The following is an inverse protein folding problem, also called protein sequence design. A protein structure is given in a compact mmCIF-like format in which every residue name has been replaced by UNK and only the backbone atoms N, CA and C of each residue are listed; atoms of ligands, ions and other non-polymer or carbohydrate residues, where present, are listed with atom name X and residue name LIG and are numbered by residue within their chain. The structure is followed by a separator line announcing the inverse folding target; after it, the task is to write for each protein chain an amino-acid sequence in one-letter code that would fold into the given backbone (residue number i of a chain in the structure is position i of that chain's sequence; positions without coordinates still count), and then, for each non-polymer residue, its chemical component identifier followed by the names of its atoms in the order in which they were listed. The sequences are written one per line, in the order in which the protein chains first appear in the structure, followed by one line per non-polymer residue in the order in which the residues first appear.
data_IF_480182924682
#
_entry.id   IF_480182924682
#
_cell.length_a   1.000
_cell.length_b   1.000
_cell.length_c   1.000
_cell.angle_alpha   90.00
_cell.angle_beta   90.00
_cell.angle_gamma   90.00
#
_symmetry.space_group_name_H-M   'P 1'
#
loop_
_entity.id
_entity.type
_entity.pdbx_description
1 polymer ?
#
# COMPACT_ATOMS: atom_id res chain seq x y z
N UNK A 1 -17.58 9.81 -15.04
CA UNK A 1 -17.18 8.86 -14.23
C UNK A 1 -17.38 7.59 -15.15
N UNK A 2 -18.57 7.21 -15.50
CA UNK A 2 -18.89 5.79 -15.68
C UNK A 2 -17.93 5.58 -17.59
N UNK A 3 -17.96 7.20 -17.98
CA UNK A 3 -17.02 6.93 -19.27
C UNK A 3 -15.76 6.90 -19.55
N UNK A 4 -14.54 7.57 -18.61
CA UNK A 4 -13.80 7.04 -18.36
C UNK A 4 -13.16 5.73 -18.10
N UNK A 5 -13.87 5.18 -17.07
CA UNK A 5 -13.95 3.97 -16.94
C UNK A 5 -14.20 2.77 -17.84
N UNK A 6 -14.77 3.03 -18.76
CA UNK A 6 -15.47 2.23 -19.85
C UNK A 6 -14.02 2.48 -20.90
N UNK A 7 -13.78 3.86 -20.77
CA UNK A 7 -12.71 3.60 -21.66
C UNK A 7 -11.16 3.28 -21.57
N UNK A 8 -11.04 3.23 -19.84
CA UNK A 8 -9.80 2.45 -19.90
C UNK A 8 -10.24 0.92 -19.76
N UNK A 9 -10.80 0.36 -19.70
CA UNK A 9 -10.94 -1.06 -19.46
C UNK A 9 -10.99 -1.64 -21.47
N UNK A 10 -11.19 -0.85 -22.30
CA UNK A 10 -11.17 -1.11 -23.96
C UNK A 10 -9.99 -0.71 -24.49
N UNK A 11 -9.00 0.52 -23.74
CA UNK A 11 -8.09 0.89 -24.25
C UNK A 11 -7.24 0.05 -24.18
N UNK A 12 -5.96 -0.04 -25.43
CA UNK A 12 -4.78 -0.78 -25.43
C UNK A 12 -3.60 -0.10 -25.83
N UNK A 13 -3.73 1.36 -26.20
CA UNK A 13 -2.37 2.18 -26.33
C UNK A 13 -1.94 2.66 -24.64
N UNK A 14 -0.39 2.31 -24.68
CA UNK A 14 -0.53 3.03 -23.47
C UNK A 14 -0.91 4.38 -22.71
N UNK A 15 -0.44 5.45 -23.93
CA UNK A 15 -0.45 6.47 -23.54
C UNK A 15 -1.68 6.97 -23.60
N UNK A 16 -2.78 6.87 -24.52
CA UNK A 16 -3.69 6.39 -23.96
C UNK A 16 -4.48 6.21 -22.26
N UNK A 17 -4.15 4.86 -22.36
CA UNK A 17 -4.30 4.73 -20.75
C UNK A 17 -3.98 5.58 -19.46
N UNK A 18 -2.56 6.14 -19.99
CA UNK A 18 -2.25 6.90 -18.58
C UNK A 18 -2.98 8.34 -18.71
N UNK A 19 -3.37 8.61 -20.02
CA UNK A 19 -4.13 10.36 -19.97
C UNK A 19 -5.52 10.05 -19.01
N UNK A 20 -5.79 8.70 -19.61
CA UNK A 20 -7.03 8.16 -18.81
C UNK A 20 -7.08 8.00 -17.20
N UNK A 21 -6.12 7.65 -16.78
CA UNK A 21 -5.96 7.14 -15.49
C UNK A 21 -5.12 8.80 -14.67
N UNK A 22 -4.97 9.53 -15.53
CA UNK A 22 -4.69 11.01 -14.83
C UNK A 22 -5.58 11.53 -14.81
N UNK A 23 -6.97 11.68 -15.91
CA UNK A 23 -8.51 12.04 -15.71
C UNK A 23 -8.76 11.84 -14.28
N UNK A 24 -9.03 10.52 -13.97
CA UNK A 24 -9.56 9.71 -13.05
C UNK A 24 -8.86 10.56 -11.48
N UNK A 25 -7.58 10.16 -11.82
CA UNK A 25 -6.69 11.33 -10.53
C UNK A 25 -7.14 12.20 -10.37
N UNK A 26 -7.53 13.07 -11.30
CA UNK A 26 -7.76 15.03 -11.27
C UNK A 26 -8.88 15.41 -10.44
N UNK A 27 -10.00 13.52 -11.11
CA UNK A 27 -11.22 13.56 -10.37
C UNK A 27 -11.26 13.33 -8.53
N UNK A 28 -10.80 12.50 -8.58
CA UNK A 28 -10.08 12.35 -7.19
C UNK A 28 -11.11 11.19 -6.13
N UNK A 29 -12.34 11.55 -6.45
CA UNK A 29 -13.08 10.67 -5.60
C UNK A 29 -13.55 9.24 -5.37
N UNK A 30 -14.28 8.95 -4.21
CA UNK A 30 -14.48 7.68 -4.36
C UNK A 30 -14.72 6.85 -5.27
N UNK A 31 -15.44 6.88 -6.20
CA UNK A 31 -16.20 6.48 -7.77
C UNK A 31 -14.79 6.20 -8.34
N UNK A 32 -13.82 7.19 -8.48
CA UNK A 32 -12.73 7.16 -9.15
C UNK A 32 -11.67 6.24 -8.87
N UNK A 33 -11.58 6.13 -7.09
CA UNK A 33 -10.88 4.83 -6.74
C UNK A 33 -11.78 3.49 -6.61
N UNK A 34 -12.71 3.08 -6.52
CA UNK A 34 -13.24 1.85 -7.19
C UNK A 34 -13.02 1.68 -8.49
N UNK A 35 -12.90 2.59 -9.14
CA UNK A 35 -12.32 2.18 -11.00
C UNK A 35 -11.02 1.77 -11.40
N UNK A 36 -10.23 2.23 -10.34
CA UNK A 36 -8.76 1.99 -10.25
C UNK A 36 -8.25 0.79 -9.46
N UNK A 37 -9.23 0.51 -8.46
CA UNK A 37 -8.63 -0.80 -7.75
C UNK A 37 -8.65 -1.88 -8.44
N UNK A 38 -9.31 -2.21 -9.23
CA UNK A 38 -9.27 -3.84 -10.11
C UNK A 38 -8.10 -3.63 -10.48
N UNK A 39 -6.82 -2.80 -11.54
CA UNK A 39 -5.81 -2.67 -11.96
C UNK A 39 -4.92 -3.15 -11.22
N UNK A 40 -5.04 -2.74 -9.68
CA UNK A 40 -3.79 -3.74 -8.57
C UNK A 40 -3.92 -5.25 -8.86
N UNK A 41 -5.09 -5.75 -9.47
CA UNK A 41 -4.94 -7.58 -10.10
C UNK A 41 -4.09 -7.76 -11.75
N UNK A 42 -3.98 -6.16 -12.63
CA UNK A 42 -4.05 -6.37 -13.67
C UNK A 42 -2.39 -7.64 -13.54
N UNK A 43 -2.60 -8.22 -14.88
CA UNK A 43 -1.36 -8.84 -15.47
C UNK A 43 -0.56 -8.05 -16.45
N UNK A 44 -0.95 -7.09 -16.58
CA UNK A 44 0.15 -6.06 -17.25
C UNK A 44 0.40 -5.12 -16.04
N UNK A 45 1.59 -5.38 -15.96
CA UNK A 45 2.86 -5.01 -14.78
C UNK A 45 2.87 -3.48 -14.85
N UNK A 46 2.77 -2.19 -16.10
CA UNK A 46 2.79 -0.99 -16.65
C UNK A 46 1.47 -0.70 -16.27
N UNK A 47 0.34 -1.12 -16.17
CA UNK A 47 -1.14 -1.28 -15.99
C UNK A 47 -1.06 -1.10 -14.33
N UNK A 48 -0.73 -2.29 -13.71
CA UNK A 48 -0.52 -2.21 -12.34
C UNK A 48 -0.08 -1.15 -11.51
N UNK A 49 1.52 -0.85 -11.75
CA UNK A 49 2.21 0.72 -11.87
C UNK A 49 1.46 1.99 -11.39
N UNK A 50 0.82 1.68 -12.99
CA UNK A 50 0.27 3.23 -12.65
C UNK A 50 -1.00 3.39 -11.98
N UNK A 51 -1.98 2.19 -11.68
CA UNK A 51 -2.83 1.99 -10.85
C UNK A 51 -2.47 2.13 -9.24
N UNK A 52 -1.31 1.81 -9.01
CA UNK A 52 -0.50 2.00 -7.52
C UNK A 52 -0.39 3.58 -7.50
N UNK A 53 0.61 3.98 -8.38
CA UNK A 53 0.86 5.53 -8.83
C UNK A 53 -0.32 6.54 -8.52
N UNK A 54 -1.41 6.12 -9.18
CA UNK A 54 -2.69 6.94 -9.00
C UNK A 54 -3.44 6.67 -7.83
N UNK A 55 -3.36 5.83 -7.06
CA UNK A 55 -4.24 5.22 -6.00
C UNK A 55 -3.06 6.08 -4.69
N UNK A 56 -2.08 6.03 -4.61
CA UNK A 56 -0.73 6.49 -4.05
C UNK A 56 -1.35 7.99 -3.92
N UNK A 57 -1.63 8.92 -5.05
CA UNK A 57 -1.99 10.43 -5.19
C UNK A 57 -3.04 10.68 -4.99
N UNK A 58 -4.05 9.44 -3.66
CA UNK A 58 -5.12 10.26 -3.75
C UNK A 58 -5.52 9.50 -2.02
N UNK A 59 -4.52 9.92 -1.28
CA UNK A 59 -4.26 9.25 0.18
C UNK A 59 -5.60 9.76 0.97
N UNK A 60 -6.80 10.54 0.99
CA UNK A 60 -7.23 10.86 1.49
C UNK A 60 -9.27 9.44 0.67
N UNK A 61 -9.08 9.49 -0.79
CA UNK A 61 -10.24 8.42 -1.04
C UNK A 61 -9.68 7.69 -0.87
N UNK A 62 -8.69 7.23 -1.11
CA UNK A 62 -7.83 5.60 -0.49
C UNK A 62 -8.41 5.05 0.66
N UNK A 63 -8.43 5.64 1.60
CA UNK A 63 -8.43 5.80 2.75
C UNK A 63 -9.68 4.67 3.18
N UNK A 64 -11.13 4.53 3.11
CA UNK A 64 -12.13 3.70 3.33
C UNK A 64 -12.19 2.56 3.02
N UNK A 65 -10.82 2.49 1.61
CA UNK A 65 -11.38 1.10 1.15
C UNK A 65 -9.80 0.04 1.57
N UNK A 66 -8.94 0.44 2.72
CA UNK A 66 -8.15 0.09 3.03
C UNK A 66 -8.43 -1.22 4.06
N UNK A 67 -9.13 -1.21 4.93
CA UNK A 67 -9.69 -2.00 5.93
C UNK A 67 -10.14 -3.43 5.01
N UNK A 68 -10.65 -3.28 3.38
CA UNK A 68 -10.95 -4.41 2.66
C UNK A 68 -10.10 -5.04 1.81
N UNK A 69 -9.19 -3.87 1.53
CA UNK A 69 -8.00 -4.56 0.53
C UNK A 69 -6.86 -5.38 2.06
N UNK A 70 -6.28 -4.78 2.88
CA UNK A 70 -6.00 -5.67 3.67
C UNK A 70 -6.44 -6.78 4.40
N UNK A 71 -7.76 -7.16 4.35
CA UNK A 71 -8.71 -8.84 4.38
C UNK A 71 -8.28 -9.27 2.18
N UNK A 72 -8.17 -8.62 1.47
CA UNK A 72 -8.56 -9.23 0.69
C UNK A 72 -7.70 -11.23 0.36
N UNK A 73 -8.23 -11.99 0.10
CA UNK A 73 -7.64 -13.38 0.17
C UNK A 73 -6.22 -13.94 -0.71
N UNK A 74 -5.48 -12.85 -1.45
CA UNK A 74 -4.99 -12.52 -2.39
C UNK A 74 -3.80 -11.81 -1.31
N UNK A 75 -2.67 -12.70 -1.60
CA UNK A 75 -1.28 -11.91 -0.25
C UNK A 75 -0.40 -10.82 -0.96
N UNK A 76 -0.81 -10.98 -2.60
CA UNK A 76 0.13 -9.90 -3.36
C UNK A 76 -0.51 -8.36 -3.20
N UNK A 77 -1.98 -8.52 -3.58
CA UNK A 77 -3.43 -7.63 -2.97
C UNK A 77 -2.75 -6.92 -1.75
N UNK A 78 -2.78 -7.54 -0.58
CA UNK A 78 -2.47 -7.11 0.61
C UNK A 78 -0.84 -6.39 0.90
N UNK A 79 -0.04 -7.03 0.47
CA UNK A 79 1.09 -6.34 0.20
C UNK A 79 0.97 -4.70 -1.16
N UNK A 80 0.42 -4.80 -1.87
CA UNK A 80 0.21 -3.74 -2.76
C UNK A 80 -0.78 -2.44 -1.90
N UNK A 81 -1.42 -3.02 -0.69
CA UNK A 81 -1.68 -2.26 -0.25
C UNK A 81 -1.39 -1.62 0.52
N UNK A 82 -0.64 -2.23 1.18
CA UNK A 82 0.77 -1.27 2.45
C UNK A 82 1.75 -0.53 1.58
N UNK A 83 1.73 -0.86 0.51
CA UNK A 83 2.26 0.04 -0.62
C UNK A 83 1.54 1.80 -0.44
N UNK A 84 0.37 1.29 -0.87
CA UNK A 84 -0.86 2.53 -0.59
C UNK A 84 -0.77 3.70 0.21
N UNK A 85 -0.42 2.64 1.17
CA UNK A 85 -0.41 4.43 2.53
C UNK A 85 1.12 4.79 2.57
N UNK A 86 2.19 5.00 1.87
CA UNK A 86 3.48 5.46 1.48
C UNK A 86 2.95 7.26 1.83
N UNK A 87 1.96 7.79 1.19
CA UNK A 87 1.98 9.31 0.92
C UNK A 87 0.84 9.51 2.06
N UNK A 88 0.32 8.82 3.00
CA UNK A 88 -0.56 9.35 3.82
C UNK A 88 0.02 9.91 5.01
N UNK A 89 -0.59 10.60 5.63
CA UNK A 89 -0.14 10.98 6.90
C UNK A 89 0.53 9.94 8.14
N UNK A 90 1.87 10.58 8.69
CA UNK A 90 2.29 9.47 9.58
C UNK A 90 1.80 8.56 10.88
N UNK A 91 0.81 9.37 11.06
CA UNK A 91 -0.38 8.56 12.15
C UNK A 91 -0.96 7.72 11.48
N UNK A 92 -1.95 8.11 10.38
CA UNK A 92 -2.67 7.23 10.09
C UNK A 92 -2.10 6.02 9.10
N UNK A 93 -1.01 6.05 8.34
CA UNK A 93 0.02 5.28 7.77
C UNK A 93 0.14 3.91 8.90
N UNK A 94 0.86 4.52 9.72
CA UNK A 94 1.26 4.09 11.12
C UNK A 94 0.32 3.04 11.58
N UNK A 95 -1.24 3.59 11.81
CA UNK A 95 -2.28 3.00 12.63
C UNK A 95 -2.67 1.78 11.83
N UNK A 96 -2.76 2.23 10.19
CA UNK A 96 -3.48 0.85 9.18
C UNK A 96 -2.08 -0.05 9.36
N UNK A 97 -0.99 0.40 9.00
CA UNK A 97 0.23 -0.82 8.88
C UNK A 97 0.25 -1.69 10.31
N UNK A 98 -0.17 -1.09 11.69
CA UNK A 98 -0.06 -2.08 12.64
C UNK A 98 -1.35 -3.03 12.59
N UNK A 99 -2.19 -2.41 12.15
CA UNK A 99 -3.52 -3.21 12.27
C UNK A 99 -3.18 -4.65 11.05
N UNK A 100 -2.58 -4.21 10.23
CA UNK A 100 -2.33 -5.20 8.71
C UNK A 100 -1.13 -6.19 9.47
N UNK A 101 0.17 -5.60 10.30
CA UNK A 101 0.71 -6.89 10.52
C UNK A 101 0.38 -7.36 11.72
N UNK A 102 -0.35 -6.75 12.69
CA UNK A 102 -0.70 -7.94 13.90
C UNK A 102 -1.27 -8.92 13.28
N UNK A 103 -2.41 -8.96 12.38
CA UNK A 103 -3.18 -10.41 12.04
C UNK A 103 -2.56 -11.35 10.63
N UNK A 104 -1.39 -10.39 10.16
CA UNK A 104 -0.53 -10.78 8.50
C UNK A 104 0.21 -12.15 9.07
N UNK A 105 -0.19 -13.37 8.30
CA UNK A 105 0.59 -14.10 8.76
C UNK A 105 1.75 -14.65 7.31
N UNK A 106 2.06 -13.90 6.07
CA UNK A 106 2.55 -13.65 5.12
C UNK A 106 4.26 -12.70 5.01
N UNK A 107 5.38 -13.58 5.38
CA UNK A 107 5.97 -12.98 5.45
C UNK A 107 6.84 -11.36 5.06
N UNK A 108 6.49 -11.70 3.50
CA UNK A 108 6.35 -10.53 2.54
C UNK A 108 5.47 -9.08 2.42
N UNK A 109 4.79 -9.88 3.11
CA UNK A 109 3.20 -8.46 3.25
C UNK A 109 3.82 -8.37 4.46
N UNK A 110 4.32 -8.54 5.83
CA UNK A 110 4.65 -7.84 6.66
C UNK A 110 6.39 -7.11 6.09
N UNK A 111 6.81 -7.60 5.55
CA UNK A 111 8.26 -6.74 4.32
C UNK A 111 7.47 -5.66 4.30
N UNK A 112 6.75 -5.70 3.29
CA UNK A 112 6.01 -4.53 2.62
C UNK A 112 5.64 -3.42 3.59
N UNK A 113 4.78 -3.84 4.69
CA UNK A 113 4.09 -2.74 5.80
C UNK A 113 5.55 -2.48 6.50
N UNK A 114 5.93 -3.20 6.50
CA UNK A 114 7.84 -2.83 7.66
C UNK A 114 8.89 -1.74 6.61
N UNK A 115 8.70 -2.05 5.47
CA UNK A 115 9.46 -1.09 4.51
C UNK A 115 8.48 0.93 4.28
N UNK A 116 7.32 0.19 4.56
CA UNK A 116 6.82 1.79 4.57
C UNK A 116 7.01 2.44 5.52
N UNK A 117 6.76 1.49 7.13
CA UNK A 117 6.81 2.27 8.45
C UNK A 117 8.69 2.75 8.53
N UNK A 118 9.55 2.48 8.01
CA UNK A 118 10.72 2.42 7.62
C UNK A 118 11.11 3.79 7.54
N UNK A 119 9.63 4.20 6.50
CA UNK A 119 9.93 5.87 5.73
C UNK A 119 9.09 6.91 6.33
N UNK A 120 7.90 6.37 6.41
CA UNK A 120 7.18 7.24 7.72
C UNK A 120 6.17 6.97 8.84
N UNK A 121 6.62 5.83 9.85
CA UNK A 121 6.47 5.71 10.65
C UNK A 121 6.35 6.44 11.90
N UNK A 122 5.70 6.12 12.47
CA UNK A 122 6.28 6.88 13.73
C UNK A 122 6.49 5.90 15.53
N UNK A 123 6.71 6.29 16.69
CA UNK A 123 7.28 5.58 17.61
C UNK A 123 6.27 4.45 17.86
N UNK A 124 4.98 5.04 17.68
CA UNK A 124 3.92 4.31 18.21
C UNK A 124 3.93 2.69 17.37
N UNK A 125 4.40 2.66 16.61
CA UNK A 125 4.29 1.30 15.89
C UNK A 125 5.53 0.01 16.33
N UNK A 126 6.64 0.51 17.50
CA UNK A 126 7.67 0.23 17.55
C UNK A 126 6.90 -1.08 18.86
N UNK A 127 6.08 -1.30 19.60
CA UNK A 127 5.57 -2.72 20.57
C UNK A 127 5.02 -3.61 19.12
N UNK A 128 4.32 -2.91 17.83
CA UNK A 128 3.68 -3.95 17.00
C UNK A 128 5.21 -4.98 16.23
N UNK A 129 6.14 -3.64 16.12
CA UNK A 129 7.11 -4.19 14.84
C UNK A 129 7.60 -5.58 15.79
N UNK A 130 8.04 -4.94 17.15
CA UNK A 130 8.93 -6.12 18.06
C UNK A 130 7.95 -7.13 18.03
N UNK A 131 6.68 -7.38 18.47
CA UNK A 131 5.99 -8.64 18.37
C UNK A 131 6.14 -10.02 16.66
N UNK A 132 6.05 -8.88 15.83
CA UNK A 132 6.62 -8.54 14.78
C UNK A 132 7.78 -9.77 14.27
N UNK A 133 8.71 -9.21 15.16
CA UNK A 133 9.83 -9.44 14.86
C UNK A 133 10.16 -11.24 15.74
N UNK A 134 9.16 -11.11 16.46
CA UNK A 134 9.18 -12.39 17.48
C UNK A 134 8.46 -13.52 16.61
N UNK A 135 7.80 -13.36 16.35
CA UNK A 135 6.88 -13.79 15.33
C UNK A 135 7.43 -14.63 14.55
N UNK A 136 8.43 -13.82 13.81
CA UNK A 136 9.17 -14.60 12.36
C UNK A 136 10.55 -14.48 12.86
N UNK A 137 10.61 -15.02 13.37
CA UNK A 137 11.99 -15.09 14.19
C UNK A 137 13.00 -16.17 13.23
N UNK A 138 12.26 -17.29 12.55
CA UNK A 138 13.45 -17.98 11.46
C UNK A 138 12.77 -17.69 9.93
N UNK A 139 12.23 -16.43 10.19
CA UNK A 139 12.34 -15.91 8.35
C UNK A 139 14.04 -15.07 8.56
N UNK A 140 14.42 -15.42 7.18
CA UNK A 140 16.23 -14.60 7.07
C UNK A 140 16.03 -13.05 6.73
N UNK A 141 15.11 -12.52 6.42
CA UNK A 141 15.23 -11.16 6.18
C UNK A 141 14.52 -10.24 7.54
N UNK A 142 13.42 -10.45 7.73
CA UNK A 142 12.15 -9.95 8.20
C UNK A 142 12.98 -9.48 9.83
N UNK A 143 13.52 -10.36 10.48
CA UNK A 143 13.78 -9.85 11.50
C UNK A 143 14.82 -8.56 11.90
N UNK A 144 15.71 -8.31 10.76
CA UNK A 144 16.59 -7.39 10.49
C UNK A 144 15.90 -6.08 9.83
N UNK A 145 15.17 -6.29 8.84
CA UNK A 145 14.28 -5.12 8.53
C UNK A 145 13.71 -4.34 9.24
N UNK A 146 13.02 -5.24 10.21
CA UNK A 146 12.08 -4.69 11.37
C UNK A 146 13.37 -3.65 12.36
N UNK A 147 14.30 -4.32 12.82
CA UNK A 147 15.75 -3.52 13.18
C UNK A 147 16.09 -2.64 12.79
N UNK A 148 16.01 -2.28 11.94
CA UNK A 148 16.46 -0.76 10.58
C UNK A 148 15.27 -0.14 11.20
N UNK A 149 13.96 -0.82 10.48
CA UNK A 149 12.89 0.33 11.39
C UNK A 149 12.77 0.77 12.33
N UNK A 150 12.82 -0.11 13.71
CA UNK A 150 12.99 0.59 14.54
C UNK A 150 13.88 1.56 15.26
N UNK A 151 15.46 1.49 14.65
CA UNK A 151 16.49 2.37 14.45
C UNK A 151 15.78 3.46 14.01
N UNK A 152 15.70 3.64 12.78
CA UNK A 152 15.23 4.61 12.23
C UNK A 152 13.99 5.64 12.69
N UNK A 153 13.22 4.77 13.16
CA UNK A 153 11.81 5.40 13.54
C UNK A 153 12.13 5.81 14.95
N UNK A 154 13.41 5.47 15.99
CA UNK A 154 13.58 5.88 17.37
C UNK A 154 14.64 7.04 17.54
N UNK A 155 15.27 7.32 15.79
CA UNK A 155 16.00 8.48 15.71
C UNK A 155 17.67 7.90 16.23
N UNK A 156 17.84 6.56 16.36
CA UNK A 156 18.92 5.85 16.79
C UNK A 156 20.29 5.98 16.17
N UNK A 157 19.83 6.29 14.61
CA UNK A 157 20.89 6.23 13.71
C UNK A 157 21.41 8.34 13.61
N UNK A 158 22.19 7.98 14.63
CA UNK A 158 23.01 9.34 14.80
C UNK A 158 24.45 9.16 14.22
#
# INVERSE_FOLDING_TARGET
MPALAAALRRERVPRVREAIMTALMRTGDAASVEEILPYLRSQDAGLRAMAIQALQSLPSAIAPFMATLFSDPDSDVRLLAAELTRNMNASDATRLLCELIEREEHPNVCAAAVDVLTEVGTPEAIPTLEKCAARFVQSPFLPFAISVAIARISGAEG
#
